data_IF_348642115937
#
_entry.id   IF_348642115937
#
_cell.length_a   1.000
_cell.length_b   1.000
_cell.length_c   1.000
_cell.angle_alpha   90.00
_cell.angle_beta   90.00
_cell.angle_gamma   90.00
#
_symmetry.space_group_name_H-M   'P 1'
#
loop_
_entity.id
_entity.type
_entity.pdbx_description
1 polymer ?
#
# COMPACT_ATOMS: atom_id res chain seq x y z
N UNK A 1 4.07 -24.14 4.53
CA UNK A 1 3.97 -22.33 4.47
C UNK A 1 4.79 -21.96 5.83
N UNK A 2 5.87 -21.26 6.10
CA UNK A 2 6.21 -20.84 7.40
C UNK A 2 6.32 -19.72 7.12
N UNK A 3 5.54 -18.77 8.19
CA UNK A 3 5.46 -17.13 8.32
C UNK A 3 7.01 -16.77 9.29
N UNK A 4 7.63 -15.90 8.17
CA UNK A 4 8.79 -15.14 9.35
C UNK A 4 8.44 -14.27 9.67
N UNK A 5 9.03 -13.22 10.78
CA UNK A 5 8.96 -12.08 10.71
C UNK A 5 10.32 -11.27 11.12
N UNK A 6 10.01 -10.15 10.50
CA UNK A 6 10.91 -9.39 10.25
C UNK A 6 10.75 -7.62 10.62
N UNK A 7 11.64 -7.68 11.65
CA UNK A 7 11.47 -6.06 12.37
C UNK A 7 12.33 -4.75 11.67
N UNK A 8 12.24 -3.63 11.52
CA UNK A 8 12.75 -2.90 10.98
C UNK A 8 12.07 -1.32 12.19
N UNK A 9 13.26 0.09 11.57
CA UNK A 9 12.90 0.84 12.06
C UNK A 9 12.29 2.02 11.66
N UNK A 10 11.68 1.06 10.14
CA UNK A 10 10.40 1.96 9.50
C UNK A 10 9.85 0.84 8.07
N UNK A 11 8.75 0.97 7.46
CA UNK A 11 8.18 -0.16 6.99
C UNK A 11 9.23 -0.66 5.44
N UNK A 12 9.76 0.25 4.92
CA UNK A 12 11.31 0.52 4.51
C UNK A 12 12.35 -0.36 4.59
N UNK A 13 12.71 0.25 6.22
CA UNK A 13 13.71 -0.92 6.87
C UNK A 13 13.31 -2.30 6.62
N UNK A 14 12.01 -2.15 7.15
CA UNK A 14 11.52 -3.72 7.40
C UNK A 14 11.28 -4.92 6.21
N UNK A 15 10.71 -3.99 5.08
CA UNK A 15 10.83 -4.66 3.71
C UNK A 15 12.09 -4.76 3.04
N UNK A 16 13.55 -4.01 3.12
CA UNK A 16 14.24 -4.16 2.66
C UNK A 16 15.57 -5.17 3.64
N UNK A 17 15.39 -5.34 4.68
CA UNK A 17 15.83 -6.41 5.23
C UNK A 17 15.27 -8.05 5.04
N UNK A 18 13.82 -7.83 4.78
CA UNK A 18 13.16 -8.97 4.46
C UNK A 18 13.63 -9.13 2.75
N UNK A 19 13.39 -8.62 2.38
CA UNK A 19 14.39 -8.60 0.64
C UNK A 19 15.85 -9.63 1.04
N UNK A 20 16.42 -8.83 1.81
CA UNK A 20 17.67 -9.56 1.71
C UNK A 20 17.90 -10.84 2.52
N UNK A 21 16.88 -11.20 3.17
CA UNK A 21 16.99 -12.56 4.62
C UNK A 21 16.51 -13.54 3.21
N UNK A 22 15.18 -13.17 3.21
CA UNK A 22 14.08 -13.97 2.28
C UNK A 22 14.10 -13.82 0.65
N UNK A 23 14.82 -13.15 -0.27
CA UNK A 23 14.75 -13.06 -1.70
C UNK A 23 13.77 -12.13 -1.92
N UNK A 24 13.81 -11.73 -3.08
CA UNK A 24 13.01 -10.83 -3.79
C UNK A 24 11.50 -11.64 -4.42
N UNK A 25 11.37 -12.59 -3.99
CA UNK A 25 10.20 -13.35 -4.22
C UNK A 25 9.14 -13.75 -2.70
N UNK A 26 9.73 -13.50 -1.64
CA UNK A 26 9.48 -13.06 -0.32
C UNK A 26 7.75 -12.17 0.00
N UNK A 27 7.04 -13.37 0.14
CA UNK A 27 5.59 -12.39 -0.01
C UNK A 27 5.22 -11.95 1.84
N UNK A 28 4.61 -10.80 1.47
CA UNK A 28 4.10 -9.94 2.53
C UNK A 28 2.91 -10.15 2.87
N UNK A 29 2.62 -10.90 3.87
CA UNK A 29 1.37 -10.94 4.42
C UNK A 29 0.69 -10.19 5.42
N UNK A 30 1.49 -9.65 5.79
CA UNK A 30 0.88 -8.32 7.10
C UNK A 30 2.34 -7.39 7.56
N UNK A 31 1.73 -6.57 8.08
CA UNK A 31 2.47 -5.33 8.58
C UNK A 31 1.90 -4.91 10.46
N UNK A 32 2.81 -4.80 11.11
CA UNK A 32 2.63 -4.16 12.33
C UNK A 32 3.00 -2.55 12.77
N UNK A 33 2.82 -1.54 12.88
CA UNK A 33 3.59 -0.42 13.38
C UNK A 33 3.36 -0.86 14.82
N UNK A 34 4.46 -0.68 16.14
CA UNK A 34 4.71 -0.85 17.15
C UNK A 34 5.50 0.72 17.40
N UNK A 35 5.53 1.34 18.77
CA UNK A 35 6.23 2.15 19.45
C UNK A 35 7.56 2.16 19.38
N UNK A 36 8.32 0.82 18.91
CA UNK A 36 9.54 0.22 18.51
C UNK A 36 9.97 0.16 16.96
N UNK A 37 9.10 0.32 16.12
CA UNK A 37 9.51 0.03 14.70
C UNK A 37 8.04 -0.65 13.77
N UNK A 38 8.55 -1.26 12.89
CA UNK A 38 7.67 -1.71 12.22
C UNK A 38 7.91 -3.23 11.70
N UNK A 39 6.88 -4.36 11.90
CA UNK A 39 7.04 -6.22 12.02
C UNK A 39 6.62 -6.29 10.43
N UNK A 40 7.07 -6.65 9.73
CA UNK A 40 6.48 -7.24 8.69
C UNK A 40 6.01 -8.70 8.92
N UNK A 41 4.90 -9.74 8.84
CA UNK A 41 5.08 -11.27 8.53
C UNK A 41 5.20 -11.52 6.96
N UNK A 42 6.06 -12.16 6.64
CA UNK A 42 6.67 -13.27 5.37
C UNK A 42 6.04 -14.14 5.49
N UNK A 43 5.67 -14.62 3.94
CA UNK A 43 5.25 -16.32 3.67
C UNK A 43 6.95 -16.27 2.50
N UNK A 44 7.06 -17.65 2.85
CA UNK A 44 7.88 -18.36 2.12
C UNK A 44 6.87 -19.01 0.49
N UNK A 45 6.52 -18.36 -0.12
CA UNK A 45 6.32 -19.21 -1.18
C UNK A 45 6.44 -20.09 -1.89
N UNK A 46 6.21 -21.27 -2.13
CA UNK A 46 7.00 -22.42 -2.75
C UNK A 46 6.98 -22.45 -3.65
N UNK A 47 5.79 -22.07 -4.88
CA UNK A 47 6.01 -21.48 -5.81
C UNK A 47 6.21 -20.06 -6.19
N UNK A 48 6.82 -19.40 -7.41
CA UNK A 48 6.61 -18.51 -7.64
C UNK A 48 5.81 -18.01 -8.31
N UNK A 49 4.99 -16.93 -7.51
CA UNK A 49 3.73 -16.39 -8.20
C UNK A 49 4.09 -15.35 -9.10
N UNK A 50 4.10 -16.28 -10.38
CA UNK A 50 4.23 -15.45 -11.13
C UNK A 50 2.69 -14.16 -11.64
N UNK A 51 2.47 -13.20 -10.72
CA UNK A 51 2.23 -12.06 -10.95
C UNK A 51 1.63 -11.71 -12.57
N UNK A 52 0.82 -11.77 -13.12
CA UNK A 52 1.07 -11.29 -14.30
C UNK A 52 1.42 -9.98 -14.38
N UNK A 53 2.03 -9.50 -15.50
CA UNK A 53 2.68 -8.59 -15.48
C UNK A 53 1.35 -7.97 -16.34
N UNK A 54 -0.14 -7.63 -15.56
CA UNK A 54 -0.64 -6.77 -16.11
C UNK A 54 0.09 -5.50 -16.32
N UNK A 55 0.14 -5.01 -17.52
CA UNK A 55 0.31 -4.00 -17.80
C UNK A 55 -1.27 -3.58 -17.81
N UNK A 56 -0.89 -2.54 -16.54
CA UNK A 56 -1.89 -1.62 -16.19
C UNK A 56 -1.64 -0.56 -16.95
N UNK A 57 -2.51 -0.03 -18.50
CA UNK A 57 -3.30 0.26 -19.35
C UNK A 57 -3.66 1.05 -17.87
N UNK A 58 -3.05 2.20 -17.38
CA UNK A 58 -3.31 3.15 -16.60
C UNK A 58 -3.97 4.14 -17.64
N UNK A 59 -5.34 3.79 -17.79
CA UNK A 59 -6.56 4.46 -18.17
C UNK A 59 -6.58 5.42 -16.80
N UNK A 60 -5.81 6.30 -16.79
CA UNK A 60 -6.63 7.56 -15.81
C UNK A 60 -7.62 7.85 -16.07
N UNK A 61 -8.65 7.68 -15.69
CA UNK A 61 -10.03 8.24 -15.40
C UNK A 61 -9.55 8.87 -14.94
N UNK A 62 -9.42 9.96 -15.62
CA UNK A 62 -10.12 11.52 -15.05
C UNK A 62 -11.37 11.33 -14.64
N UNK A 63 -11.34 12.20 -13.06
CA UNK A 63 -12.48 13.07 -12.57
C UNK A 63 -13.45 12.24 -12.00
N UNK A 64 -13.55 10.84 -11.74
CA UNK A 64 -14.02 10.39 -11.12
C UNK A 64 -13.42 10.26 -9.00
N UNK A 65 -12.59 10.40 -8.87
CA UNK A 65 -11.79 10.86 -7.90
C UNK A 65 -12.07 11.84 -6.97
N UNK A 66 -11.95 13.68 -7.76
CA UNK A 66 -12.27 14.74 -7.42
C UNK A 66 -13.36 15.21 -6.91
N UNK A 67 -14.63 14.59 -7.94
CA UNK A 67 -15.86 14.41 -7.83
C UNK A 67 -16.67 13.47 -6.47
N UNK A 68 -15.73 12.64 -6.36
CA UNK A 68 -16.26 12.18 -5.20
C UNK A 68 -15.56 12.87 -3.55
N UNK A 69 -14.51 13.59 -3.75
CA UNK A 69 -14.04 14.44 -2.56
C UNK A 69 -14.50 15.66 -2.09
N UNK A 70 -14.98 16.26 -3.46
CA UNK A 70 -15.67 17.16 -3.80
C UNK A 70 -17.26 17.45 -2.72
N UNK A 71 -18.16 16.27 -3.45
CA UNK A 71 -19.24 16.02 -2.46
C UNK A 71 -18.56 15.54 -1.16
N UNK A 72 -17.86 14.85 -1.29
CA UNK A 72 -17.73 14.62 0.64
C UNK A 72 -17.14 15.52 1.45
N UNK A 73 -16.78 16.78 1.02
CA UNK A 73 -16.17 17.82 1.88
C UNK A 73 -17.68 19.16 1.89
N UNK A 74 -18.12 18.81 0.67
CA UNK A 74 -19.57 19.40 0.92
C UNK A 74 -20.46 19.11 2.24
N UNK A 75 -20.34 17.41 2.17
CA UNK A 75 -21.48 17.14 2.85
C UNK A 75 -20.55 16.89 4.33
N UNK A 76 -19.30 17.39 4.82
CA UNK A 76 -18.74 18.19 5.54
C UNK A 76 -18.65 19.19 6.22
N UNK A 77 -19.58 20.44 5.40
CA UNK A 77 -19.51 21.66 5.75
C UNK A 77 -18.75 22.80 5.21
N UNK A 78 -17.68 22.35 3.95
CA UNK A 78 -16.54 22.79 3.05
C UNK A 78 -17.04 24.07 2.89
N UNK A 79 -16.52 24.94 2.71
CA UNK A 79 -17.15 26.63 1.91
C UNK A 79 -17.39 26.20 0.43
N UNK A 80 -18.22 26.16 -0.45
CA UNK A 80 -18.76 26.21 -1.53
C UNK A 80 -17.24 26.38 -2.66
N UNK A 81 -16.52 27.71 -2.57
CA UNK A 81 -15.77 28.46 -3.04
C UNK A 81 -14.32 27.15 -3.34
N UNK A 82 -14.12 26.53 -2.17
CA UNK A 82 -13.55 25.38 -1.98
C UNK A 82 -13.67 24.24 -2.36
N UNK A 83 -14.73 23.93 -2.73
CA UNK A 83 -15.82 22.54 -3.15
C UNK A 83 -15.44 22.73 -4.82
N UNK A 84 -15.94 23.95 -5.36
CA UNK A 84 -15.78 24.67 -6.94
C UNK A 84 -14.30 24.55 -7.12
N UNK A 85 -13.16 24.98 -6.54
CA UNK A 85 -11.81 24.38 -7.40
C UNK A 85 -11.04 23.40 -7.71
N UNK A 86 -12.58 22.07 -6.68
CA UNK A 86 -11.85 21.01 -6.73
C UNK A 86 -12.36 19.85 -7.99
N UNK A 87 -13.45 20.07 -8.68
CA UNK A 87 -14.67 20.38 -9.63
C UNK A 87 -14.35 20.45 -11.10
#
# INVERSE_FOLDING_TARGET
MHIHRVNGKSLRDALERARALHGEDALVLSHETTTFGVTVAIGDSPRKVEFPTVERDVVVRQDRGRADVARRLAQCGASEDFTRWLS
#
